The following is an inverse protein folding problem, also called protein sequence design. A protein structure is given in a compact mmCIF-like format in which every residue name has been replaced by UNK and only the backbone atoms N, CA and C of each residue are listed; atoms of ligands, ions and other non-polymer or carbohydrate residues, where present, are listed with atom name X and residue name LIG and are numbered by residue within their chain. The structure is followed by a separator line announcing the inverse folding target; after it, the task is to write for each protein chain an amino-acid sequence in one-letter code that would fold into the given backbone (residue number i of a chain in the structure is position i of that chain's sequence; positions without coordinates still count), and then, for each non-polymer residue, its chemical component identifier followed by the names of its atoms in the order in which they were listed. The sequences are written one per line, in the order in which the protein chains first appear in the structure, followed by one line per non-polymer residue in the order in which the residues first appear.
data_IF_079757407274
#
_entry.id   IF_079757407274
#
_cell.length_a   1.000
_cell.length_b   1.000
_cell.length_c   1.000
_cell.angle_alpha   90.00
_cell.angle_beta   90.00
_cell.angle_gamma   90.00
#
_symmetry.space_group_name_H-M   'P 1'
#
loop_
_entity.id
_entity.type
_entity.pdbx_description
1 polymer ?
#
# COMPACT_ATOMS: atom_id res chain seq x y z
N UNK A 1 10.43 17.82 4.10
CA UNK A 1 11.22 16.45 3.60
C UNK A 1 10.56 17.09 2.15
N UNK A 2 11.54 16.82 1.15
CA UNK A 2 10.67 17.13 -0.27
C UNK A 2 10.19 16.45 -0.57
N UNK A 3 9.04 17.01 -1.32
CA UNK A 3 7.48 16.33 -1.37
C UNK A 3 7.66 15.38 -2.61
N UNK A 4 8.49 14.75 -3.44
CA UNK A 4 8.49 14.17 -4.27
C UNK A 4 9.40 12.63 -3.64
N UNK A 5 10.17 12.81 -2.28
CA UNK A 5 10.84 11.88 -1.73
C UNK A 5 9.82 11.13 -0.56
N UNK A 6 9.08 11.62 -0.25
CA UNK A 6 7.19 11.13 0.64
C UNK A 6 6.94 10.76 -0.26
N UNK A 7 6.77 11.27 -1.55
CA UNK A 7 5.94 10.70 -2.28
C UNK A 7 6.20 8.74 -2.99
N UNK A 8 8.00 9.16 -3.17
CA UNK A 8 8.57 7.99 -3.81
C UNK A 8 8.41 6.77 -2.18
N UNK A 9 9.05 7.39 -1.44
CA UNK A 9 8.60 6.42 0.24
C UNK A 9 6.87 6.19 0.19
N UNK A 10 6.31 6.71 -0.46
CA UNK A 10 4.93 5.96 0.16
C UNK A 10 4.65 4.94 -0.78
N UNK A 11 4.99 4.90 -2.12
CA UNK A 11 4.98 4.13 -3.11
C UNK A 11 5.61 2.70 -3.02
N UNK A 12 7.17 3.55 -2.05
CA UNK A 12 7.94 2.15 -2.10
C UNK A 12 7.27 1.29 -1.28
N UNK A 13 6.84 1.47 -0.19
CA UNK A 13 6.24 1.19 1.42
C UNK A 13 5.25 0.76 0.92
N UNK A 14 4.04 1.34 -0.01
CA UNK A 14 3.47 0.49 -0.32
C UNK A 14 2.97 -1.21 -1.06
N UNK A 15 4.31 -1.20 -1.74
CA UNK A 15 4.96 -1.78 -2.76
C UNK A 15 5.54 -2.94 -2.44
N UNK A 16 6.25 -2.46 -0.59
CA UNK A 16 6.35 -3.56 0.06
C UNK A 16 5.35 -4.14 0.94
N UNK A 17 4.24 -3.34 1.36
CA UNK A 17 3.16 -3.76 1.40
C UNK A 17 2.21 -5.41 0.53
N UNK A 18 2.09 -4.79 -0.65
CA UNK A 18 2.11 -5.50 -1.55
C UNK A 18 2.31 -6.87 -1.58
N UNK A 19 3.71 -6.96 -1.49
CA UNK A 19 4.41 -7.95 -1.94
C UNK A 19 4.57 -8.99 -0.48
N UNK A 20 4.36 -8.65 0.22
CA UNK A 20 4.01 -8.58 1.86
C UNK A 20 2.50 -9.71 2.12
N UNK A 21 1.51 -9.23 1.55
CA UNK A 21 0.82 -9.03 1.18
C UNK A 21 0.35 -10.62 0.50
N UNK A 22 0.90 -10.53 -0.55
CA UNK A 22 0.47 -11.59 -1.70
C UNK A 22 1.22 -12.58 -0.79
N UNK A 23 2.19 -12.84 -0.05
CA UNK A 23 2.97 -13.82 0.13
C UNK A 23 2.27 -14.48 1.74
N UNK A 24 1.91 -13.93 2.27
CA UNK A 24 1.30 -13.67 3.99
C UNK A 24 -0.52 -14.45 3.77
N UNK A 25 -1.09 -13.78 2.89
CA UNK A 25 -2.40 -13.43 2.69
C UNK A 25 -2.72 -14.91 2.30
N UNK A 26 -2.68 -15.94 1.53
CA UNK A 26 -3.01 -17.29 1.25
C UNK A 26 -2.35 -18.17 2.31
N UNK A 27 -1.77 -18.24 3.36
CA UNK A 27 -1.30 -18.54 4.25
C UNK A 27 -2.65 -18.78 5.40
N UNK A 28 -3.76 -17.62 5.27
CA UNK A 28 -5.16 -17.90 6.52
C UNK A 28 -6.01 -17.57 5.58
N UNK A 29 -6.09 -17.05 4.32
CA UNK A 29 -7.53 -16.63 3.36
C UNK A 29 -7.56 -17.88 2.25
N UNK A 30 -8.35 -18.19 1.74
CA UNK A 30 -8.70 -19.23 0.31
C UNK A 30 -8.00 -18.36 -0.77
N UNK A 31 -7.26 -19.18 -1.46
CA UNK A 31 -6.15 -18.47 -2.71
C UNK A 31 -7.19 -17.25 -3.13
N UNK A 32 -8.37 -17.09 -4.29
CA UNK A 32 -8.90 -16.58 -4.60
C UNK A 32 -9.53 -15.06 -3.82
N UNK A 33 -9.12 -15.20 -2.42
CA UNK A 33 -10.10 -14.00 -1.83
C UNK A 33 -8.39 -13.09 -1.14
N UNK A 34 -7.23 -14.07 -1.34
CA UNK A 34 -6.29 -13.51 -1.08
C UNK A 34 -5.55 -12.19 -1.57
N UNK A 35 -5.33 -12.79 -2.83
CA UNK A 35 -5.24 -11.87 -4.43
C UNK A 35 -5.92 -10.57 -4.41
N UNK A 36 -7.00 -10.32 -3.79
CA UNK A 36 -8.01 -9.09 -3.84
C UNK A 36 -7.95 -8.59 -2.87
N UNK A 37 -7.65 -9.16 -1.82
CA UNK A 37 -7.73 -8.65 -0.48
C UNK A 37 -5.87 -7.81 -0.13
N UNK A 38 -5.31 -8.49 -0.47
CA UNK A 38 -3.29 -8.00 -1.26
C UNK A 38 -3.49 -6.79 -2.53
N UNK A 39 -4.44 -6.78 -2.95
CA UNK A 39 -4.90 -5.14 -4.06
C UNK A 39 -5.60 -4.47 -3.45
N UNK A 40 -6.84 -4.67 -2.07
CA UNK A 40 -7.81 -3.49 -1.81
C UNK A 40 -6.20 -3.24 -0.77
N UNK A 41 -5.42 -3.57 -0.03
CA UNK A 41 -4.99 -3.24 0.70
C UNK A 41 -3.27 -2.31 0.13
N UNK A 42 -2.81 -2.84 -0.93
CA UNK A 42 -2.17 -1.91 -1.74
C UNK A 42 -2.81 -0.74 -1.74
N UNK A 43 -4.01 -0.90 -2.42
CA UNK A 43 -4.89 0.65 -3.05
C UNK A 43 -5.17 1.76 -1.63
N UNK A 44 -5.45 0.79 -0.72
CA UNK A 44 -5.92 1.41 0.39
C UNK A 44 -4.78 2.50 1.15
N UNK A 45 -3.18 1.52 0.91
CA UNK A 45 -2.12 1.98 1.59
C UNK A 45 -1.97 2.71 0.47
N UNK A 46 -1.59 3.37 -0.53
CA UNK A 46 -1.47 4.10 -1.31
C UNK A 46 -2.20 5.45 -1.62
N UNK A 47 -3.92 5.53 -1.39
CA UNK A 47 -4.82 6.20 -0.95
C UNK A 47 -4.60 7.06 0.66
N UNK A 48 -4.29 6.23 1.55
CA UNK A 48 -3.94 7.17 2.62
C UNK A 48 -2.85 7.40 2.90
N UNK A 49 -1.60 7.42 2.20
CA UNK A 49 -0.25 7.76 1.71
C UNK A 49 -0.29 9.12 0.54
N UNK A 50 -0.93 9.06 -0.11
CA UNK A 50 -1.31 10.21 -1.25
C UNK A 50 -2.61 11.10 -0.26
N UNK A 51 -3.19 10.87 0.27
CA UNK A 51 -4.04 11.65 1.49
C UNK A 51 -3.30 12.22 2.20
N UNK A 52 -2.43 11.70 3.14
CA UNK A 52 -1.77 12.58 4.30
C UNK A 52 -0.44 13.38 3.35
N UNK A 53 0.02 12.69 2.50
CA UNK A 53 1.06 14.08 1.86
C UNK A 53 0.13 14.98 1.15
N UNK A 54 -1.06 14.94 0.32
CA UNK A 54 -1.95 16.15 0.60
C UNK A 54 -2.39 17.18 1.21
N UNK A 55 -2.53 16.50 2.61
CA UNK A 55 -2.81 17.07 3.84
C UNK A 55 -1.96 18.31 4.37
N UNK A 56 -0.26 17.82 4.20
CA UNK A 56 0.78 18.62 4.28
C UNK A 56 0.97 19.53 3.28
N UNK A 57 -0.27 20.01 2.10
CA UNK A 57 0.26 20.78 1.39
C UNK A 57 -0.83 21.66 1.07
N UNK A 58 -1.06 21.77 2.22
CA UNK A 58 -2.62 22.86 2.62
C UNK A 58 -2.57 23.78 4.11
#
# INVERSE_FOLDING_TARGET
MNRVVLDSATAIASLIVLIAAVVILPAVLPTSYAYIAAIILFVASMSAGGFYIGKQTI
#
